data_IF_281849774564
#
_entry.id   IF_281849774564
#
_cell.length_a   1.000
_cell.length_b   1.000
_cell.length_c   1.000
_cell.angle_alpha   90.00
_cell.angle_beta   90.00
_cell.angle_gamma   90.00
#
_symmetry.space_group_name_H-M   'P 1'
#
loop_
_entity.id
_entity.type
_entity.pdbx_description
1 polymer ?
#
# COMPACT_ATOMS: atom_id res chain seq x y z
N UNK A 1 -11.99 -24.21 5.15
CA UNK A 1 -13.17 -24.00 4.41
C UNK A 1 -13.83 -25.98 4.57
N UNK A 2 -14.87 -25.81 3.27
CA UNK A 2 -15.48 -27.32 3.31
C UNK A 2 -14.95 -27.71 2.09
N UNK A 3 -13.69 -27.72 1.88
CA UNK A 3 -13.01 -28.50 0.66
C UNK A 3 -12.56 -27.64 -0.17
N UNK A 4 -11.67 -27.86 -0.94
CA UNK A 4 -10.34 -27.31 -2.16
C UNK A 4 -11.49 -26.18 -2.93
N UNK A 5 -12.66 -27.01 -3.59
CA UNK A 5 -13.60 -25.80 -4.33
C UNK A 5 -14.01 -24.68 -3.72
N UNK A 6 -14.60 -24.94 -2.70
CA UNK A 6 -15.22 -23.50 -1.41
C UNK A 6 -13.68 -22.58 -1.50
N UNK A 7 -12.65 -23.50 -1.26
CA UNK A 7 -11.27 -22.17 -1.07
C UNK A 7 -10.98 -21.71 -2.27
N UNK A 8 -10.79 -22.28 -3.15
CA UNK A 8 -10.56 -21.69 -4.88
C UNK A 8 -12.03 -20.60 -4.74
N UNK A 9 -13.26 -20.70 -4.49
CA UNK A 9 -13.84 -19.57 -4.73
C UNK A 9 -13.41 -18.37 -3.71
N UNK A 10 -13.06 -18.76 -2.63
CA UNK A 10 -12.83 -17.41 -1.71
C UNK A 10 -11.00 -16.72 -2.18
N UNK A 11 -10.27 -17.73 -3.01
CA UNK A 11 -9.12 -17.43 -3.53
C UNK A 11 -9.45 -16.20 -5.06
N UNK A 12 -10.33 -16.83 -5.60
CA UNK A 12 -10.92 -15.98 -6.40
C UNK A 12 -11.13 -14.56 -6.40
N UNK A 13 -12.16 -14.43 -4.97
CA UNK A 13 -12.55 -13.46 -5.20
C UNK A 13 -11.74 -12.66 -4.27
N UNK A 14 -10.61 -12.83 -3.77
CA UNK A 14 -9.46 -11.25 -3.33
C UNK A 14 -8.18 -11.49 -4.60
N UNK A 15 -7.99 -12.05 -5.27
CA UNK A 15 -7.37 -12.26 -6.18
C UNK A 15 -7.11 -10.87 -7.21
N UNK A 16 -8.33 -10.36 -7.88
CA UNK A 16 -8.52 -8.99 -8.40
C UNK A 16 -8.46 -8.24 -7.37
N UNK A 17 -8.36 -7.81 -6.07
CA UNK A 17 -7.82 -7.00 -5.16
C UNK A 17 -6.60 -6.72 -4.47
N UNK A 18 -6.00 -8.10 -4.90
CA UNK A 18 -4.43 -7.68 -4.67
C UNK A 18 -4.05 -7.91 -5.86
N UNK A 19 -4.15 -7.89 -7.05
CA UNK A 19 -3.74 -7.98 -8.49
C UNK A 19 -3.87 -6.04 -8.60
N UNK A 20 -4.57 -5.13 -8.50
CA UNK A 20 -4.77 -4.11 -8.22
C UNK A 20 -3.92 -2.65 -7.36
N UNK A 21 -2.87 -3.72 -6.46
CA UNK A 21 -1.91 -3.03 -5.58
C UNK A 21 -0.92 -2.66 -6.44
N UNK A 22 0.06 -2.16 -6.18
CA UNK A 22 1.09 -1.56 -6.59
C UNK A 22 2.21 -2.64 -6.63
N UNK A 23 3.09 -2.77 -7.69
CA UNK A 23 3.98 -3.87 -7.86
C UNK A 23 4.52 -3.33 -6.43
N UNK A 24 5.45 -2.14 -6.01
CA UNK A 24 6.17 -2.40 -5.04
C UNK A 24 5.64 -3.12 -3.83
N UNK A 25 4.31 -2.95 -3.74
CA UNK A 25 3.68 -3.43 -2.17
C UNK A 25 3.19 -5.26 -2.64
N UNK A 26 3.45 -5.67 -4.09
CA UNK A 26 3.01 -6.85 -4.56
C UNK A 26 4.57 -8.06 -4.41
N UNK A 27 5.53 -7.54 -4.88
CA UNK A 27 6.88 -7.74 -5.21
C UNK A 27 7.30 -8.93 -4.24
N UNK A 28 6.99 -8.74 -2.70
CA UNK A 28 7.56 -9.27 -1.56
C UNK A 28 6.63 -10.17 -1.40
N UNK A 29 4.90 -10.64 -2.03
CA UNK A 29 3.95 -11.21 -0.89
C UNK A 29 4.93 -12.73 -1.79
N UNK A 30 4.71 -13.51 -1.09
CA UNK A 30 4.98 -14.79 -1.55
C UNK A 30 3.43 -15.97 -1.28
N UNK A 31 3.07 -15.54 -0.19
CA UNK A 31 2.08 -16.05 0.27
C UNK A 31 0.58 -15.23 0.42
N UNK A 32 -0.59 -15.43 0.63
CA UNK A 32 -1.58 -15.02 0.94
C UNK A 32 -2.37 -16.20 1.55
N UNK A 33 -2.77 -16.24 2.78
CA UNK A 33 -3.48 -16.73 3.90
C UNK A 33 -4.78 -16.24 4.30
N UNK A 34 -6.04 -17.16 3.70
CA UNK A 34 -7.22 -16.68 3.82
C UNK A 34 -8.03 -17.47 4.72
N UNK A 35 -8.34 -17.04 5.87
CA UNK A 35 -9.29 -17.88 7.06
C UNK A 35 -10.40 -17.17 7.02
N UNK A 36 -11.04 -17.98 7.50
CA UNK A 36 -12.61 -17.41 7.85
C UNK A 36 -12.86 -17.20 9.34
N UNK A 37 -13.84 -16.27 9.32
CA UNK A 37 -14.35 -15.74 10.82
C UNK A 37 -13.60 -13.58 10.49
N UNK A 38 -13.62 -13.14 11.95
CA UNK A 38 -13.92 -12.16 11.82
C UNK A 38 -12.54 -11.39 12.66
N UNK A 39 -11.66 -11.13 12.25
CA UNK A 39 -10.07 -10.66 12.94
C UNK A 39 -9.18 -9.64 11.91
N UNK A 40 -8.78 -8.91 12.47
CA UNK A 40 -8.19 -8.11 11.27
C UNK A 40 -7.50 -8.62 10.44
N UNK A 41 -6.81 -8.28 9.48
CA UNK A 41 -5.71 -8.69 8.35
C UNK A 41 -4.66 -8.29 9.03
N UNK A 42 -3.45 -8.99 8.60
CA UNK A 42 -1.82 -8.91 8.74
C UNK A 42 -1.20 -8.79 7.37
N UNK A 43 -0.04 -8.15 7.79
CA UNK A 43 0.70 -8.26 6.73
C UNK A 43 2.51 -8.16 7.16
N UNK A 44 3.37 -8.44 6.65
CA UNK A 44 4.85 -9.09 7.01
C UNK A 44 5.02 -9.97 6.59
N UNK A 45 6.19 -10.78 7.26
CA UNK A 45 7.01 -12.10 6.46
C UNK A 45 6.57 -12.82 5.14
N UNK A 46 6.32 -11.55 4.27
CA UNK A 46 6.06 -12.42 2.73
C UNK A 46 4.67 -12.75 2.77
N UNK A 47 3.78 -12.24 3.43
CA UNK A 47 2.55 -12.73 3.39
C UNK A 47 1.16 -11.72 3.76
N UNK A 48 0.38 -11.59 3.14
CA UNK A 48 -1.12 -11.21 3.26
C UNK A 48 -2.07 -12.73 4.47
N UNK A 49 -2.26 -11.98 5.58
CA UNK A 49 -3.34 -12.89 6.09
C UNK A 49 -4.83 -11.98 6.05
N UNK A 50 -5.67 -12.59 5.14
CA UNK A 50 -6.93 -12.14 5.07
C UNK A 50 -8.05 -13.17 5.76
N UNK A 51 -9.26 -12.24 6.78
CA UNK A 51 -10.26 -12.90 7.07
C UNK A 51 -11.76 -12.52 6.54
N UNK A 52 -12.14 -13.98 6.41
CA UNK A 52 -13.58 -13.34 5.07
C UNK A 52 -14.64 -12.86 5.80
N UNK A 53 -15.05 -12.78 6.95
CA UNK A 53 -15.57 -12.37 7.57
C UNK A 53 -15.29 -10.67 7.43
N UNK A 54 -14.29 -10.24 7.92
CA UNK A 54 -13.94 -9.17 8.12
C UNK A 54 -13.66 -8.52 6.85
N UNK A 55 -12.93 -8.72 5.81
CA UNK A 55 -13.35 -8.78 4.17
C UNK A 55 -14.42 -8.15 4.13
N UNK A 56 -15.36 -8.93 4.28
CA UNK A 56 -17.02 -8.16 3.89
C UNK A 56 -17.46 -7.24 4.44
N UNK A 57 -16.81 -7.08 5.99
CA UNK A 57 -17.43 -5.50 7.05
C UNK A 57 -16.46 -4.72 5.40
N UNK A 58 -15.21 -4.60 5.59
CA UNK A 58 -14.41 -3.90 5.01
C UNK A 58 -14.80 -3.81 3.31
N UNK A 59 -15.31 -4.07 2.30
CA UNK A 59 -15.86 -4.23 1.33
C UNK A 59 -17.23 -3.59 1.36
N UNK A 60 -18.02 -4.09 2.34
CA UNK A 60 -19.39 -2.78 2.53
C UNK A 60 -18.71 -1.60 3.28
N UNK A 61 -17.83 -1.28 3.96
CA UNK A 61 -17.62 0.54 4.34
C UNK A 61 -16.48 1.09 3.11
N UNK A 62 -16.20 0.51 1.93
CA UNK A 62 -15.69 0.84 1.45
C UNK A 62 -13.75 0.91 1.07
N UNK A 63 -13.66 0.01 2.28
CA UNK A 63 -11.23 0.71 2.49
C UNK A 63 -10.99 -1.01 2.30
N UNK A 64 -11.47 -2.06 1.70
CA UNK A 64 -10.51 -3.14 1.80
C UNK A 64 -9.57 -2.93 0.99
N UNK A 65 -9.86 -2.25 -0.17
CA UNK A 65 -8.69 -2.27 -1.03
C UNK A 65 -7.20 -1.27 -0.28
N UNK A 66 -7.72 -0.02 0.60
CA UNK A 66 -7.05 0.59 1.49
C UNK A 66 -6.09 -0.37 2.77
N UNK A 67 -7.11 -1.23 3.33
CA UNK A 67 -6.45 -2.06 3.98
C UNK A 67 -5.26 -3.01 3.13
N UNK A 68 -5.66 -3.68 2.53
CA UNK A 68 -4.39 -4.04 1.41
C UNK A 68 -3.46 -3.44 0.81
N UNK A 69 -3.54 -2.33 1.10
CA UNK A 69 -2.14 -1.24 0.91
C UNK A 69 -1.60 -1.44 2.08
N UNK A 70 -2.47 -0.86 3.57
CA UNK A 70 -1.39 -0.68 4.66
C UNK A 70 -0.86 -2.41 4.66
N UNK A 71 -1.13 -3.38 4.60
CA UNK A 71 -0.91 -4.67 5.17
C UNK A 71 0.30 -5.25 4.51
N UNK A 72 -0.13 -4.85 2.62
CA UNK A 72 1.03 -5.00 1.58
C UNK A 72 2.33 -3.98 1.73
N UNK A 73 2.29 -3.00 2.56
CA UNK A 73 3.34 -2.06 2.90
C UNK A 73 3.88 -2.44 4.53
N UNK A 74 3.19 -3.49 4.71
CA UNK A 74 4.68 -3.59 6.16
C UNK A 74 4.96 -5.63 5.64
N UNK A 75 4.67 -5.80 4.64
CA UNK A 75 5.04 -7.20 3.91
C UNK A 75 6.44 -6.34 3.09
N UNK A 76 6.34 -5.31 2.49
CA UNK A 76 7.47 -4.81 1.15
C UNK A 76 7.93 -4.18 1.87
N UNK A 77 7.27 -2.26 2.53
CA UNK A 77 8.15 -1.52 2.88
C UNK A 77 8.88 -1.89 3.93
N UNK A 78 8.57 -2.39 5.28
CA UNK A 78 8.96 -2.57 6.42
C UNK A 78 10.28 -2.36 6.69
N UNK A 79 11.15 -3.69 5.99
CA UNK A 79 11.82 -4.30 6.20
C UNK A 79 13.35 -3.20 5.32
N UNK A 80 12.89 -3.32 4.33
CA UNK A 80 13.71 -2.33 3.85
C UNK A 80 13.91 -0.68 3.98
N UNK A 81 13.28 -0.05 5.20
CA UNK A 81 12.67 1.38 4.66
C UNK A 81 12.60 1.55 6.66
N UNK A 82 12.04 0.83 7.39
CA UNK A 82 11.61 1.13 9.06
C UNK A 82 12.95 1.82 9.80
N UNK A 83 14.05 1.28 9.56
CA UNK A 83 15.13 1.70 10.34
C UNK A 83 16.34 2.25 9.12
N UNK A 84 16.16 2.33 7.91
CA UNK A 84 16.75 3.26 7.19
C UNK A 84 16.82 4.72 7.59
N UNK A 85 18.00 5.17 7.69
CA UNK A 85 18.41 6.79 8.33
C UNK A 85 17.45 7.62 7.03
N UNK A 86 16.84 7.73 6.12
CA UNK A 86 16.21 8.34 5.12
C UNK A 86 15.47 8.59 5.71
N UNK A 87 14.56 7.57 6.29
CA UNK A 87 13.07 7.50 6.85
C UNK A 87 12.62 7.92 8.29
N UNK A 88 13.63 7.69 9.43
CA UNK A 88 13.86 7.93 10.47
C UNK A 88 14.32 9.47 10.28
N UNK A 89 14.68 10.29 9.55
CA UNK A 89 15.38 11.55 9.56
C UNK A 89 14.25 12.39 9.10
N UNK A 90 13.46 11.73 8.05
CA UNK A 90 11.74 12.46 7.60
C UNK A 90 10.75 12.35 8.80
N UNK A 91 10.97 11.53 9.60
CA UNK A 91 10.13 11.13 10.71
C UNK A 91 10.19 12.27 11.51
N UNK A 92 11.87 12.33 12.10
CA UNK A 92 12.07 13.12 13.11
C UNK A 92 11.96 14.80 12.23
N UNK A 93 11.61 14.88 11.13
CA UNK A 93 11.83 16.22 10.45
C UNK A 93 10.18 16.89 10.54
N UNK A 94 9.72 16.18 10.20
CA UNK A 94 7.95 16.21 10.30
C UNK A 94 7.33 16.26 11.37
N UNK A 95 6.62 17.52 11.34
CA UNK A 95 5.60 18.08 12.48
C UNK A 95 4.47 17.12 13.48
N UNK A 96 4.26 16.13 12.45
CA UNK A 96 3.66 15.38 13.65
C UNK A 96 3.41 14.40 12.51
N UNK A 97 3.00 13.07 13.83
CA UNK A 97 2.55 11.62 12.70
C UNK A 97 0.98 11.77 11.83
N UNK A 98 0.92 10.96 11.58
CA UNK A 98 -0.29 11.20 10.35
C UNK A 98 -1.34 10.73 11.15
N UNK A 99 -1.17 9.52 12.31
CA UNK A 99 -2.07 8.83 12.83
C UNK A 99 -1.63 8.56 14.40
N UNK A 100 -2.75 8.33 15.48
CA UNK A 100 -1.92 8.18 16.79
C UNK A 100 -1.38 6.76 16.76
N UNK A 101 -2.11 5.83 15.90
CA UNK A 101 -1.69 4.43 15.69
C UNK A 101 0.28 4.40 14.93
N UNK A 102 0.09 5.32 14.43
CA UNK A 102 1.39 5.93 13.91
C UNK A 102 2.60 6.05 14.47
N UNK A 103 1.92 7.29 15.42
CA UNK A 103 2.72 7.85 16.82
C UNK A 103 3.33 6.74 17.39
N UNK A 104 2.00 5.80 18.01
CA UNK A 104 1.92 5.55 19.30
C UNK A 104 3.15 3.25 18.95
N UNK A 105 2.94 3.13 17.65
CA UNK A 105 3.78 2.00 16.94
C UNK A 105 4.70 2.96 16.05
N UNK A 106 5.76 3.92 16.20
CA UNK A 106 6.93 4.63 15.25
C UNK A 106 7.72 3.51 14.30
N UNK A 107 7.67 2.38 14.68
CA UNK A 107 9.08 1.63 14.06
C UNK A 107 8.21 0.51 13.34
N UNK A 108 6.95 0.29 13.54
CA UNK A 108 6.34 -0.81 12.67
C UNK A 108 5.08 -0.30 12.00
N UNK A 109 4.49 0.82 12.77
CA UNK A 109 3.31 1.22 11.75
C UNK A 109 3.17 2.42 11.05
N UNK A 110 4.25 3.03 11.07
CA UNK A 110 4.65 4.37 10.37
C UNK A 110 4.40 4.45 9.01
N UNK A 111 5.25 3.24 8.30
CA UNK A 111 4.86 3.73 7.00
C UNK A 111 4.00 3.17 6.17
N UNK A 112 3.16 2.08 6.97
CA UNK A 112 2.06 1.16 6.32
C UNK A 112 0.91 2.61 6.51
N UNK A 113 1.15 3.00 7.69
CA UNK A 113 0.27 4.41 7.98
C UNK A 113 0.39 6.25 7.13
N UNK A 114 1.61 5.85 7.01
CA UNK A 114 2.21 6.98 5.98
C UNK A 114 2.13 6.64 4.51
N UNK A 115 1.98 5.49 3.84
CA UNK A 115 1.81 5.13 2.41
C UNK A 115 0.38 5.38 1.67
N UNK A 116 -0.18 5.31 1.98
CA UNK A 116 -1.46 5.06 1.85
C UNK A 116 -1.77 6.80 1.33
N UNK A 117 -1.73 7.59 2.39
CA UNK A 117 -1.56 9.19 2.57
C UNK A 117 -1.06 9.62 1.16
N UNK A 118 0.04 9.00 1.14
CA UNK A 118 1.29 9.34 0.03
C UNK A 118 1.16 8.97 -1.36
N UNK A 119 0.41 8.13 -1.27
CA UNK A 119 -0.78 7.75 -2.59
C UNK A 119 -1.68 8.47 -3.21
N UNK A 120 -2.29 8.73 -1.90
CA UNK A 120 -3.77 9.50 -2.05
C UNK A 120 -3.06 11.46 -2.76
N UNK A 121 -2.57 11.48 -1.88
CA UNK A 121 -1.71 13.22 -2.19
C UNK A 121 -0.95 13.39 -3.68
N UNK A 122 -0.35 12.33 -3.77
CA UNK A 122 0.37 12.45 -4.89
C UNK A 122 -0.15 11.67 -6.33
N UNK A 123 -0.85 10.48 -6.49
CA UNK A 123 -1.46 9.91 -7.20
C UNK A 123 -3.02 9.44 -7.73
N UNK A 124 -3.38 10.04 -6.64
CA UNK A 124 -5.37 10.19 -6.89
C UNK A 124 -5.86 11.08 -5.81
N UNK A 125 -5.26 12.18 -5.94
CA UNK A 125 -5.84 13.44 -5.37
C UNK A 125 -7.35 13.79 -5.64
N UNK A 126 -7.56 13.66 -7.37
CA UNK A 126 -9.11 13.99 -7.13
C UNK A 126 -9.85 13.21 -6.20
N UNK A 127 -9.38 11.99 -5.57
CA UNK A 127 -10.16 11.23 -4.50
C UNK A 127 -10.42 11.15 -3.22
N UNK A 128 -9.62 12.80 -3.09
CA UNK A 128 -10.03 12.99 -1.18
C UNK A 128 -9.94 14.50 -1.94
N UNK A 129 -10.36 15.19 -0.54
CA UNK A 129 -10.78 16.22 -0.25
C UNK A 129 -9.86 17.35 -0.51
N UNK A 130 -9.78 18.86 -0.72
CA UNK A 130 -8.59 19.53 -0.36
C UNK A 130 -7.95 19.44 0.31
N UNK A 131 -8.83 19.85 1.57
CA UNK A 131 -8.77 19.99 2.85
C UNK A 131 -7.79 18.84 3.56
N UNK A 132 -8.41 17.49 3.34
CA UNK A 132 -7.60 16.16 3.40
C UNK A 132 -6.45 16.30 2.89
N UNK A 133 -6.03 16.60 1.66
CA UNK A 133 -4.40 16.62 0.84
C UNK A 133 -3.81 17.35 1.67
N UNK A 134 -4.06 18.84 2.08
CA UNK A 134 -3.35 20.07 2.08
C UNK A 134 -3.21 19.12 3.59
N UNK A 135 -3.96 18.85 4.63
CA UNK A 135 -3.61 18.13 5.98
C UNK A 135 -2.75 17.34 6.25
N UNK A 136 -2.59 16.09 5.28
CA UNK A 136 -2.09 15.37 4.67
C UNK A 136 -0.40 15.50 4.07
N UNK A 137 -0.27 16.91 3.59
CA UNK A 137 1.10 17.44 3.15
C UNK A 137 1.63 18.18 4.13
N UNK A 138 1.23 18.86 5.06
CA UNK A 138 1.21 19.43 6.63
C UNK A 138 2.04 19.04 6.90
N UNK A 139 1.25 17.73 7.52
CA UNK A 139 1.50 16.70 8.47
C UNK A 139 2.67 15.72 8.43
N UNK A 140 3.09 15.26 7.18
CA UNK A 140 4.25 14.01 6.86
C UNK A 140 5.15 14.87 5.55
N UNK A 141 5.10 16.55 5.48
CA UNK A 141 6.18 16.69 4.24
C UNK A 141 7.30 15.97 3.83
N UNK A 142 7.95 15.69 5.13
CA UNK A 142 9.49 14.73 4.95
C UNK A 142 9.35 13.60 4.40
N UNK A 143 7.93 12.79 4.90
CA UNK A 143 7.74 11.09 4.76
C UNK A 143 7.71 11.25 3.35
N UNK A 144 6.85 11.92 2.91
CA UNK A 144 5.86 12.15 1.22
C UNK A 144 7.33 12.48 0.40
N UNK A 145 8.29 13.43 0.73
CA UNK A 145 9.63 13.33 0.19
C UNK A 145 10.55 12.34 0.00
N UNK A 146 10.75 11.56 1.22
CA UNK A 146 11.17 10.23 1.34
C UNK A 146 10.70 9.33 0.24
N UNK A 147 9.37 9.19 0.08
CA UNK A 147 8.86 8.08 -0.91
C UNK A 147 8.90 8.64 -2.13
N UNK A 148 8.93 10.23 -2.37
CA UNK A 148 9.47 10.55 -3.63
C UNK A 148 10.80 10.24 -4.22
N UNK A 149 11.26 9.80 -3.51
CA UNK A 149 12.89 10.06 -3.59
C UNK A 149 13.32 8.15 -4.06
N UNK A 150 12.50 7.55 -3.67
CA UNK A 150 12.54 6.45 -3.84
C UNK A 150 11.97 5.73 -5.46
N UNK A 151 12.42 5.22 -6.12
CA UNK A 151 12.40 4.67 -7.36
C UNK A 151 10.80 3.21 -7.64
N UNK A 152 9.70 3.95 -6.56
CA UNK A 152 8.47 2.83 -6.35
C UNK A 152 7.95 2.39 -8.22
N UNK A 153 7.91 0.79 -8.47
CA UNK A 153 7.22 0.99 -9.18
C UNK A 153 5.60 0.66 -9.08
N UNK A 154 4.67 1.72 -8.97
CA UNK A 154 3.65 2.06 -8.70
C UNK A 154 2.17 1.72 -9.38
N UNK A 155 3.03 1.09 -10.60
CA UNK A 155 1.78 0.34 -11.66
C UNK A 155 0.76 -0.75 -10.73
N UNK A 156 -0.49 -1.28 -10.94
CA UNK A 156 -1.08 -0.25 -11.72
C UNK A 156 -1.47 1.25 -11.42
N UNK A 157 -1.41 1.71 -9.98
CA UNK A 157 -1.64 2.84 -9.80
C UNK A 157 -1.57 3.77 -10.79
N UNK A 158 -0.24 4.12 -11.11
CA UNK A 158 0.21 4.58 -11.33
C UNK A 158 0.54 3.85 -13.05
N UNK A 159 0.15 4.55 -14.49
CA UNK A 159 0.55 3.74 -15.35
C UNK A 159 2.03 3.83 -15.94
N UNK A 160 2.54 2.50 -16.34
CA UNK A 160 3.84 3.11 -16.89
C UNK A 160 3.94 3.83 -18.29
N UNK A 161 4.57 4.60 -18.34
CA UNK A 161 4.75 5.29 -19.53
C UNK A 161 5.41 4.35 -20.34
N UNK A 162 4.76 4.44 -21.88
CA UNK A 162 5.15 3.55 -22.71
C UNK A 162 6.49 3.65 -23.18
N UNK A 163 7.40 3.02 -23.36
CA UNK A 163 8.91 3.51 -24.07
C UNK A 163 8.43 4.49 -25.54
N UNK A 164 9.24 4.98 -25.57
CA UNK A 164 9.35 6.44 -26.71
C UNK A 164 9.46 5.72 -27.68
N UNK A 165 8.81 5.10 -28.83
CA UNK A 165 8.89 4.51 -29.90
C UNK A 165 9.70 5.31 -30.97
N UNK A 166 11.29 4.93 -30.60
CA UNK A 166 12.59 5.51 -31.14
C UNK A 166 12.09 5.16 -32.93
N UNK A 167 11.61 6.07 -33.92
CA UNK A 167 11.74 5.78 -35.34
C UNK A 167 12.90 5.20 -35.89
N UNK A 168 13.30 4.14 -36.19
CA UNK A 168 13.33 3.48 -36.91
C UNK A 168 13.61 4.54 -38.12
N UNK A 169 14.29 5.47 -38.53
CA UNK A 169 14.61 6.18 -39.88
C UNK A 169 14.62 5.22 -40.84
N UNK A 170 14.06 4.47 -41.69
CA UNK A 170 14.15 4.08 -42.59
C UNK A 170 15.10 5.10 -43.88
N UNK A 171 16.11 5.21 -43.93
CA UNK A 171 16.69 5.77 -44.89
C UNK A 171 16.90 4.95 -46.29
N UNK A 172 16.11 5.48 -47.73
CA UNK A 172 15.91 4.45 -48.71
C UNK A 172 17.34 4.33 -49.46
#
# INVERSE_FOLDING_TARGET
FGGVSAAQVEAEKYAPHIGRLPVVLRKDVQTVWIHLGVNPFGGGNKNLLIHTGQAERYLRDGILEETLVHEASHTSLDNPHATARGWRDAQAADPEFISTYARDNPTREDIAESFLPYLAVRHRAGRISATLAATITRTIPNRIAYFDSLALDLHPVVPRQAPALTRLSYEP
#
